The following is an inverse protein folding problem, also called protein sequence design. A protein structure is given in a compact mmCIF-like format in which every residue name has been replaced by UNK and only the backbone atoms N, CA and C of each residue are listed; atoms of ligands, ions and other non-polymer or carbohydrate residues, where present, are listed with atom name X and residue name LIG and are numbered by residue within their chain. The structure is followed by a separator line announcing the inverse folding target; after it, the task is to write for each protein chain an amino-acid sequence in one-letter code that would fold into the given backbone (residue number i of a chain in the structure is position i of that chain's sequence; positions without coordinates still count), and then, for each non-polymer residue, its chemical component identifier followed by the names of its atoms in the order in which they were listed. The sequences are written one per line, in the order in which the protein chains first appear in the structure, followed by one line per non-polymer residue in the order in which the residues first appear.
data_IF_757011482039
#
_entry.id   IF_757011482039
#
_cell.length_a   1.000
_cell.length_b   1.000
_cell.length_c   1.000
_cell.angle_alpha   90.00
_cell.angle_beta   90.00
_cell.angle_gamma   90.00
#
_symmetry.space_group_name_H-M   'P 1'
#
loop_
_entity.id
_entity.type
_entity.pdbx_description
1 polymer ?
#
# COMPACT_ATOMS: atom_id res chain seq x y z
N UNK A 1 6.54 -26.03 -49.47
CA UNK A 1 6.57 -26.65 -47.52
C UNK A 1 7.14 -25.99 -46.98
N UNK A 2 6.15 -25.28 -45.63
CA UNK A 2 6.27 -24.42 -44.63
C UNK A 2 7.17 -24.13 -43.92
N UNK A 3 7.94 -23.00 -43.82
CA UNK A 3 8.78 -22.24 -43.47
C UNK A 3 8.50 -22.21 -41.95
N UNK A 4 9.25 -22.33 -40.65
CA UNK A 4 8.66 -22.80 -39.50
C UNK A 4 9.83 -21.09 -38.86
N UNK A 5 9.25 -20.10 -38.68
CA UNK A 5 9.77 -18.91 -38.23
C UNK A 5 9.61 -18.92 -36.50
N UNK A 6 10.92 -18.08 -35.92
CA UNK A 6 10.35 -17.18 -34.67
C UNK A 6 10.08 -18.64 -33.42
N UNK A 7 11.54 -19.08 -32.53
CA UNK A 7 10.67 -19.83 -31.09
C UNK A 7 11.32 -18.76 -30.44
N UNK A 8 10.78 -17.51 -30.00
CA UNK A 8 10.56 -16.54 -29.15
C UNK A 8 9.55 -15.63 -28.51
N UNK A 9 8.98 -17.05 -27.55
CA UNK A 9 7.97 -16.56 -27.08
C UNK A 9 7.87 -16.87 -25.31
N UNK A 10 8.84 -16.69 -24.66
CA UNK A 10 8.74 -16.85 -23.05
C UNK A 10 8.01 -16.07 -22.98
N UNK A 11 6.43 -16.30 -22.83
CA UNK A 11 5.93 -15.55 -21.75
C UNK A 11 5.91 -15.32 -20.24
N UNK A 12 6.20 -13.92 -19.54
CA UNK A 12 6.31 -14.26 -17.70
C UNK A 12 5.57 -14.81 -17.77
N UNK A 13 5.57 -15.83 -16.32
CA UNK A 13 4.49 -16.50 -15.59
C UNK A 13 4.01 -15.21 -14.52
N UNK A 14 2.48 -14.61 -15.49
CA UNK A 14 1.82 -14.00 -14.87
C UNK A 14 0.67 -15.10 -14.15
N UNK A 15 1.48 -15.60 -12.56
CA UNK A 15 0.98 -16.53 -12.10
C UNK A 15 0.64 -16.72 -10.70
N UNK A 16 1.46 -15.09 -10.04
CA UNK A 16 1.17 -14.82 -8.80
C UNK A 16 -0.06 -15.51 -8.13
N UNK A 17 -0.59 -16.60 -7.86
CA UNK A 17 -1.29 -16.92 -6.83
C UNK A 17 -1.47 -16.41 -5.58
N UNK A 18 -1.74 -15.72 -5.24
CA UNK A 18 -1.57 -15.00 -4.03
C UNK A 18 -3.10 -14.18 -3.81
N UNK A 19 -3.33 -14.95 -3.31
CA UNK A 19 -5.43 -15.20 -2.77
C UNK A 19 -5.07 -13.99 -1.29
N UNK A 20 -4.57 -12.84 -1.00
CA UNK A 20 -4.77 -12.28 0.50
C UNK A 20 -5.73 -11.28 -0.39
N UNK A 21 -6.94 -11.37 -0.23
CA UNK A 21 -8.31 -11.26 -0.39
C UNK A 21 -7.92 -9.60 0.68
N UNK A 22 -8.17 -7.99 -0.33
CA UNK A 22 -8.21 -7.31 0.27
C UNK A 22 -9.60 -7.56 1.69
N UNK A 23 -9.53 -6.89 2.61
CA UNK A 23 -10.60 -7.13 3.50
C UNK A 23 -11.89 -6.82 3.06
N UNK A 24 -13.00 -7.66 3.17
CA UNK A 24 -14.58 -7.86 2.65
C UNK A 24 -14.93 -6.53 2.91
N UNK A 25 -14.36 -5.05 3.72
CA UNK A 25 -14.86 -3.68 3.99
C UNK A 25 -14.02 -3.00 3.46
N UNK A 26 -13.65 -2.11 2.05
CA UNK A 26 -12.86 -1.44 1.80
C UNK A 26 -12.79 -0.15 2.79
N UNK A 27 -11.70 0.16 3.90
CA UNK A 27 -12.08 1.52 4.24
C UNK A 27 -12.53 2.80 2.89
N UNK A 28 -13.43 3.39 3.24
CA UNK A 28 -13.49 4.37 2.16
C UNK A 28 -12.92 5.57 3.22
N UNK A 29 -11.91 6.26 2.65
CA UNK A 29 -11.10 7.17 2.93
C UNK A 29 -11.54 8.59 1.95
N UNK A 30 -12.50 9.15 3.36
CA UNK A 30 -12.44 10.75 2.75
C UNK A 30 -11.28 11.56 1.99
N UNK A 31 -11.51 12.52 2.81
CA UNK A 31 -10.47 13.81 2.69
C UNK A 31 -9.54 13.09 3.47
N UNK A 32 -8.10 12.96 2.84
CA UNK A 32 -7.10 12.39 3.87
C UNK A 32 -5.97 13.80 4.32
N UNK A 33 -6.14 14.07 5.43
CA UNK A 33 -5.29 15.33 5.99
C UNK A 33 -4.59 14.58 6.78
N UNK A 34 -2.75 15.61 6.91
CA UNK A 34 -1.58 14.80 7.85
C UNK A 34 -2.26 15.09 9.03
N UNK A 35 -3.12 16.19 9.63
CA UNK A 35 -3.82 16.76 10.96
C UNK A 35 -4.53 15.57 11.41
N UNK A 36 -5.28 14.64 10.85
CA UNK A 36 -6.18 13.63 11.05
C UNK A 36 -5.73 12.44 11.52
N UNK A 37 -4.66 12.72 12.71
CA UNK A 37 -3.74 11.53 13.42
C UNK A 37 -4.63 10.58 13.66
N UNK A 38 -5.97 10.58 14.04
CA UNK A 38 -6.85 9.31 14.49
C UNK A 38 -6.65 8.33 13.46
N UNK A 39 -6.90 9.10 12.03
CA UNK A 39 -7.59 8.24 10.97
C UNK A 39 -6.05 7.88 10.15
N UNK A 40 -4.82 8.41 10.38
CA UNK A 40 -3.79 7.95 10.06
C UNK A 40 -3.47 6.61 10.89
N UNK A 41 -3.33 6.86 12.22
CA UNK A 41 -3.12 5.46 13.08
C UNK A 41 -3.59 4.28 12.52
N UNK A 42 -4.63 4.15 12.05
CA UNK A 42 -5.29 2.70 11.22
C UNK A 42 -4.16 2.45 10.34
N UNK A 43 -4.08 3.01 9.88
CA UNK A 43 -2.64 3.09 8.52
C UNK A 43 -1.39 2.56 8.92
N UNK A 44 -0.81 2.87 9.79
CA UNK A 44 0.37 2.68 10.28
C UNK A 44 0.51 1.26 11.53
N UNK A 45 1.37 0.61 11.40
CA UNK A 45 1.44 -0.44 12.38
C UNK A 45 2.02 0.09 14.09
N UNK A 46 2.14 -0.49 15.13
CA UNK A 46 2.15 -0.52 16.24
C UNK A 46 4.03 0.20 16.40
N UNK A 47 4.50 -0.65 15.46
CA UNK A 47 5.84 -0.20 15.32
C UNK A 47 6.17 0.86 14.43
N UNK A 48 5.27 2.00 13.85
CA UNK A 48 5.21 2.96 13.30
C UNK A 48 5.20 3.24 11.48
N UNK A 49 5.39 1.96 11.26
CA UNK A 49 5.71 1.28 9.68
C UNK A 49 4.29 1.67 8.93
N UNK A 50 4.24 1.98 7.74
CA UNK A 50 3.34 2.08 6.69
C UNK A 50 2.86 0.85 6.72
N UNK A 51 1.19 0.48 6.60
CA UNK A 51 0.74 -0.78 6.50
C UNK A 51 0.42 -0.77 4.73
N UNK A 52 0.84 -2.05 4.76
CA UNK A 52 0.74 -2.33 3.40
C UNK A 52 -0.60 -2.82 3.01
N UNK A 53 -0.87 -2.07 1.34
CA UNK A 53 -2.11 -1.76 1.05
C UNK A 53 -3.34 -3.33 0.49
N UNK A 54 -2.57 -4.41 1.30
CA UNK A 54 -3.37 -5.83 0.74
C UNK A 54 -3.91 -5.71 2.32
N UNK A 55 -3.69 -5.19 3.47
CA UNK A 55 -3.95 -5.67 4.75
C UNK A 55 -5.01 -4.42 4.93
N UNK A 56 -5.17 -3.04 4.16
CA UNK A 56 -6.10 -1.49 4.49
C UNK A 56 -7.27 -1.99 3.80
N UNK A 57 -7.11 -2.31 2.45
CA UNK A 57 -7.80 -3.09 1.45
C UNK A 57 -8.05 -1.68 0.77
N UNK A 58 -7.12 -0.53 0.50
CA UNK A 58 -7.26 1.04 -0.07
C UNK A 58 -6.85 0.54 -1.66
N UNK A 59 -7.30 1.43 -2.16
CA UNK A 59 -7.09 1.71 -3.52
C UNK A 59 -5.92 2.09 -4.10
N UNK A 60 -4.95 2.29 -4.98
CA UNK A 60 -3.31 2.42 -5.13
C UNK A 60 -3.59 4.01 -4.94
N UNK A 61 -4.31 4.59 -5.57
CA UNK A 61 -4.57 6.26 -5.72
C UNK A 61 -4.47 6.61 -4.14
N UNK A 62 -5.74 6.07 -3.10
CA UNK A 62 -5.66 6.38 -1.80
C UNK A 62 -4.22 5.88 -1.18
N UNK A 63 -3.84 4.67 -1.46
CA UNK A 63 -2.67 4.54 -0.58
C UNK A 63 -1.30 5.39 -0.70
N UNK A 64 -1.22 5.72 -2.10
CA UNK A 64 -0.43 6.87 -2.39
C UNK A 64 -0.83 8.05 -1.38
N UNK A 65 -2.00 8.87 -1.26
CA UNK A 65 -2.54 10.05 -0.46
C UNK A 65 -1.86 9.86 0.82
N UNK A 66 -2.68 8.82 1.43
CA UNK A 66 -2.16 8.10 2.59
C UNK A 66 -0.90 8.13 2.84
N UNK A 67 0.23 7.62 1.59
CA UNK A 67 1.43 7.54 2.47
C UNK A 67 2.09 8.99 2.55
N UNK A 68 1.69 9.90 1.74
CA UNK A 68 1.86 11.48 1.62
C UNK A 68 1.49 11.94 3.03
N UNK A 69 0.39 12.06 3.42
CA UNK A 69 -0.33 12.90 4.44
C UNK A 69 0.64 11.41 5.76
N UNK A 70 1.38 10.60 6.30
CA UNK A 70 1.70 9.82 6.65
C UNK A 70 3.46 10.52 7.07
N UNK A 71 3.69 10.82 5.57
CA UNK A 71 5.32 11.51 5.91
C UNK A 71 5.41 12.69 6.35
N UNK A 72 4.07 13.45 5.81
CA UNK A 72 4.33 15.07 6.24
C UNK A 72 3.82 14.96 7.92
N UNK A 73 2.88 14.05 8.25
CA UNK A 73 2.41 13.79 9.97
C UNK A 73 3.43 13.36 10.43
N UNK A 74 4.83 12.96 9.82
CA UNK A 74 5.84 12.66 10.71
C UNK A 74 7.21 14.14 10.57
N UNK A 75 7.08 14.52 9.24
CA UNK A 75 7.60 15.79 9.39
C UNK A 75 7.19 16.89 10.45
N UNK A 76 5.94 16.76 10.94
CA UNK A 76 5.34 17.97 11.65
C UNK A 76 5.30 16.96 13.69
N UNK A 77 5.98 15.74 13.71
CA UNK A 77 6.02 15.37 14.65
C UNK A 77 4.74 14.71 15.15
N UNK A 78 3.66 14.65 14.73
CA UNK A 78 2.10 14.09 14.95
C UNK A 78 2.57 12.87 14.81
N UNK A 79 3.23 11.92 13.93
CA UNK A 79 3.59 10.33 14.32
C UNK A 79 5.08 10.07 14.43
N UNK A 80 5.25 9.22 15.20
CA UNK A 80 6.30 8.76 14.93
C UNK A 80 7.10 7.86 13.90
N UNK A 81 8.93 8.29 13.64
CA UNK A 81 9.33 7.34 12.81
C UNK A 81 9.33 5.77 12.96
N UNK A 82 9.78 4.85 11.93
CA UNK A 82 9.73 3.36 12.44
C UNK A 82 11.10 3.63 12.76
N UNK A 83 11.16 2.72 13.97
CA UNK A 83 12.31 2.59 14.45
C UNK A 83 12.86 3.19 15.84
N UNK A 84 11.37 4.27 16.35
CA UNK A 84 12.12 5.40 16.91
C UNK A 84 11.90 4.76 18.54
N UNK A 85 11.61 2.90 18.20
CA UNK A 85 11.33 2.05 19.21
C UNK A 85 12.45 1.32 19.89
N UNK A 86 13.13 1.53 20.46
CA UNK A 86 14.35 0.56 21.15
C UNK A 86 14.06 -1.15 19.88
#
# INVERSE_FOLDING_TARGET
MAGKSSGDRRKPLRGGKGKNAAPAKSIRVGVIDYKDVATLRKFISERGKIRARRITGVSVQEQRLIARAVKNAREMALLPYAGSGR
#
